data_IF_963332160190
#
_entry.id   IF_963332160190
#
_cell.length_a   1.000
_cell.length_b   1.000
_cell.length_c   1.000
_cell.angle_alpha   90.00
_cell.angle_beta   90.00
_cell.angle_gamma   90.00
#
_symmetry.space_group_name_H-M   'P 1'
#
loop_
_entity.id
_entity.type
_entity.pdbx_description
1 polymer ?
#
# COMPACT_ATOMS: atom_id res chain seq x y z
N UNK A 1 -10.35 25.19 -22.43
CA UNK A 1 -10.38 23.89 -22.98
C UNK A 1 -11.36 22.91 -22.28
N UNK A 2 -11.32 22.93 -21.01
CA UNK A 2 -11.70 22.01 -20.19
C UNK A 2 -13.51 21.86 -20.55
N UNK A 3 -14.25 22.98 -20.79
CA UNK A 3 -15.23 23.19 -20.86
C UNK A 3 -15.86 22.26 -21.84
N UNK A 4 -15.16 22.08 -22.59
CA UNK A 4 -15.54 21.57 -24.27
C UNK A 4 -15.62 20.01 -23.95
N UNK A 5 -14.32 19.34 -23.00
CA UNK A 5 -14.36 18.06 -22.71
C UNK A 5 -15.48 17.44 -21.83
N UNK A 6 -15.94 18.60 -20.70
CA UNK A 6 -16.84 18.28 -19.70
C UNK A 6 -18.37 18.26 -20.46
N UNK A 7 -18.42 19.06 -21.54
CA UNK A 7 -19.60 18.86 -21.95
C UNK A 7 -19.80 17.68 -22.69
N UNK A 8 -18.58 17.45 -23.81
CA UNK A 8 -18.71 16.30 -24.52
C UNK A 8 -18.87 14.33 -23.16
N UNK A 9 -18.69 14.96 -22.48
CA UNK A 9 -18.59 13.50 -21.51
C UNK A 9 -20.32 13.80 -20.70
N UNK A 10 -20.77 14.86 -20.65
CA UNK A 10 -21.92 14.77 -20.37
C UNK A 10 -23.29 14.49 -21.68
N UNK A 11 -23.04 14.82 -22.84
CA UNK A 11 -23.35 14.49 -23.90
C UNK A 11 -23.41 12.92 -24.36
N UNK A 12 -22.07 11.99 -24.03
CA UNK A 12 -22.22 11.24 -24.39
C UNK A 12 -22.88 9.95 -22.82
N UNK A 13 -22.85 10.99 -21.74
CA UNK A 13 -23.71 9.89 -20.56
C UNK A 13 -25.13 10.03 -20.71
N UNK A 14 -25.72 11.62 -21.40
CA UNK A 14 -27.35 11.21 -22.18
C UNK A 14 -27.78 10.26 -23.05
N UNK A 15 -27.02 10.09 -23.55
CA UNK A 15 -26.66 9.08 -25.30
C UNK A 15 -26.42 7.70 -24.77
N UNK A 16 -26.03 7.62 -23.71
CA UNK A 16 -25.65 6.32 -23.13
C UNK A 16 -26.32 5.27 -22.31
N UNK A 17 -26.88 4.17 -23.02
CA UNK A 17 -28.01 2.82 -22.65
C UNK A 17 -27.06 2.19 -21.65
N UNK A 18 -25.79 2.18 -21.80
CA UNK A 18 -25.34 0.88 -20.82
C UNK A 18 -23.89 1.34 -20.11
N UNK A 19 -23.72 1.14 -19.29
CA UNK A 19 -22.51 1.23 -18.37
C UNK A 19 -21.59 1.18 -19.11
N UNK A 20 -21.01 0.16 -20.11
CA UNK A 20 -19.67 -0.19 -20.55
C UNK A 20 -19.77 1.24 -21.66
N UNK A 21 -20.50 2.18 -22.20
CA UNK A 21 -20.04 3.11 -23.12
C UNK A 21 -19.62 4.26 -22.65
N UNK A 22 -19.71 4.65 -21.26
CA UNK A 22 -19.71 5.03 -20.03
C UNK A 22 -18.19 5.33 -19.73
N UNK A 23 -17.77 3.62 -19.82
CA UNK A 23 -16.80 2.98 -18.41
C UNK A 23 -15.46 2.90 -19.65
N UNK A 24 -15.57 2.81 -21.13
CA UNK A 24 -14.98 3.05 -22.32
C UNK A 24 -14.21 4.21 -22.05
N UNK A 25 -14.73 5.28 -22.72
CA UNK A 25 -14.78 6.49 -22.71
C UNK A 25 -14.30 7.39 -21.21
N UNK A 26 -14.29 6.88 -19.94
CA UNK A 26 -13.32 7.14 -18.64
C UNK A 26 -11.98 6.31 -18.89
N UNK A 27 -11.92 5.21 -19.44
CA UNK A 27 -11.06 3.81 -19.09
C UNK A 27 -10.07 4.97 -20.05
N UNK A 28 -10.28 5.23 -21.42
CA UNK A 28 -9.68 5.52 -22.69
C UNK A 28 -8.74 7.36 -21.80
N UNK A 29 -9.47 7.94 -21.26
CA UNK A 29 -9.40 9.54 -20.74
C UNK A 29 -8.35 9.57 -19.24
N UNK A 30 -8.84 8.22 -18.24
CA UNK A 30 -8.19 8.04 -16.86
C UNK A 30 -6.32 7.64 -17.19
N UNK A 31 -6.09 7.67 -18.47
CA UNK A 31 -4.37 7.31 -18.93
C UNK A 31 -3.86 8.32 -18.51
N UNK A 32 -4.54 9.65 -18.83
CA UNK A 32 -3.99 10.90 -18.88
C UNK A 32 -4.45 11.64 -17.58
N UNK A 33 -3.61 11.87 -16.74
CA UNK A 33 -4.21 12.81 -15.02
C UNK A 33 -5.06 14.08 -15.56
N UNK A 34 -4.31 14.99 -16.99
CA UNK A 34 -4.88 16.28 -16.94
C UNK A 34 -6.55 16.06 -17.55
N UNK A 35 -6.72 14.96 -17.57
CA UNK A 35 -8.58 14.90 -17.49
C UNK A 35 -9.30 14.32 -16.33
N UNK A 36 -8.66 14.09 -15.16
CA UNK A 36 -9.18 13.62 -13.81
C UNK A 36 -10.28 15.03 -13.51
N UNK A 37 -9.81 16.06 -13.71
CA UNK A 37 -11.25 17.20 -13.43
C UNK A 37 -12.20 16.81 -14.28
N UNK A 38 -12.01 16.31 -15.55
CA UNK A 38 -13.33 16.34 -16.13
C UNK A 38 -13.97 14.87 -15.99
N UNK A 39 -13.70 13.75 -15.91
CA UNK A 39 -14.07 12.59 -15.67
C UNK A 39 -14.73 12.84 -14.04
N UNK A 40 -14.21 13.51 -13.23
CA UNK A 40 -14.80 14.21 -11.81
C UNK A 40 -15.97 14.31 -11.83
N UNK A 41 -16.39 15.38 -12.74
CA UNK A 41 -17.52 16.12 -12.99
C UNK A 41 -18.48 15.33 -13.87
N UNK A 42 -18.27 14.67 -14.62
CA UNK A 42 -18.63 13.73 -15.81
C UNK A 42 -19.48 12.52 -14.51
N UNK A 43 -18.51 12.22 -13.75
CA UNK A 43 -19.11 11.21 -12.60
C UNK A 43 -20.26 11.93 -11.84
N UNK A 44 -20.20 12.92 -11.40
CA UNK A 44 -21.08 14.08 -10.44
C UNK A 44 -22.34 14.12 -11.21
N UNK A 45 -22.14 14.14 -12.45
CA UNK A 45 -22.98 14.40 -13.25
C UNK A 45 -24.36 13.15 -13.16
N UNK A 46 -23.45 11.94 -13.70
CA UNK A 46 -23.64 10.85 -13.07
C UNK A 46 -24.82 10.24 -12.27
N UNK A 47 -24.23 10.52 -11.30
CA UNK A 47 -24.51 10.16 -10.00
C UNK A 47 -26.17 11.28 -9.49
N UNK A 48 -26.07 12.48 -10.08
CA UNK A 48 -27.18 13.58 -10.25
C UNK A 48 -28.35 13.04 -11.12
N UNK A 49 -28.86 11.70 -10.61
CA UNK A 49 -30.31 11.50 -11.18
C UNK A 49 -30.07 10.69 -12.63
N UNK A 50 -29.02 10.36 -12.73
CA UNK A 50 -29.15 9.07 -14.36
C UNK A 50 -28.61 7.74 -13.96
N UNK A 51 -28.13 7.00 -12.76
CA UNK A 51 -27.69 6.30 -12.46
C UNK A 51 -28.76 5.17 -12.66
N UNK A 52 -29.86 5.61 -12.46
CA UNK A 52 -31.00 4.84 -12.59
C UNK A 52 -31.73 4.05 -14.23
N UNK A 53 -31.33 5.31 -14.62
CA UNK A 53 -31.55 4.91 -16.50
C UNK A 53 -30.25 4.43 -17.31
N UNK A 54 -29.69 3.83 -16.54
CA UNK A 54 -28.08 2.92 -17.58
C UNK A 54 -28.14 1.37 -16.70
N UNK A 55 -28.46 0.41 -18.41
CA UNK A 55 -27.88 -0.69 -17.70
C UNK A 55 -26.78 -1.05 -17.51
N UNK A 56 -26.07 -2.28 -17.56
CA UNK A 56 -24.82 -3.13 -17.49
C UNK A 56 -25.13 -4.23 -16.23
N UNK A 57 -23.77 -4.86 -17.25
CA UNK A 57 -23.46 -6.00 -15.66
C UNK A 57 -23.02 -5.78 -14.97
N UNK A 58 -23.11 -6.75 -13.20
CA UNK A 58 -22.32 -6.66 -11.80
C UNK A 58 -20.55 -6.09 -12.40
N UNK A 59 -20.25 -6.43 -13.38
CA UNK A 59 -18.45 -6.12 -13.54
C UNK A 59 -18.38 -4.75 -14.35
N UNK A 60 -19.69 -4.54 -14.88
CA UNK A 60 -19.34 -3.12 -15.45
C UNK A 60 -19.63 -2.27 -14.47
N UNK A 61 -20.69 -2.63 -13.73
CA UNK A 61 -20.85 -0.95 -12.42
C UNK A 61 -19.75 -1.22 -11.49
N UNK A 62 -18.69 -2.44 -11.28
CA UNK A 62 -17.75 -2.48 -10.88
C UNK A 62 -16.64 -1.98 -11.24
N UNK A 63 -16.35 -1.58 -12.41
CA UNK A 63 -15.44 -1.19 -13.23
C UNK A 63 -15.54 0.27 -13.51
N UNK A 64 -16.82 0.56 -13.57
CA UNK A 64 -17.11 2.02 -13.22
C UNK A 64 -16.72 2.94 -12.09
N UNK A 65 -17.24 2.08 -10.79
CA UNK A 65 -16.97 2.46 -9.27
C UNK A 65 -14.83 2.65 -9.04
N UNK A 66 -14.41 1.49 -10.29
CA UNK A 66 -12.82 1.76 -9.64
C UNK A 66 -12.22 2.87 -10.46
N UNK A 67 -13.04 3.47 -12.07
CA UNK A 67 -12.66 4.46 -12.38
C UNK A 67 -13.03 5.96 -11.39
N UNK A 68 -13.92 5.93 -10.93
CA UNK A 68 -14.55 6.80 -10.06
C UNK A 68 -13.26 7.00 -8.87
N UNK A 69 -13.09 6.01 -8.06
CA UNK A 69 -11.87 5.88 -7.45
C UNK A 69 -10.39 6.23 -7.32
N UNK A 70 -9.94 6.10 -9.25
CA UNK A 70 -8.83 6.29 -9.53
C UNK A 70 -8.68 8.19 -9.72
N UNK A 71 -10.02 8.48 -10.51
CA UNK A 71 -9.67 9.94 -10.21
C UNK A 71 -10.51 10.67 -9.30
N UNK A 72 -10.24 9.89 -7.80
CA UNK A 72 -10.09 10.16 -6.30
C UNK A 72 -11.57 11.26 -6.10
N UNK A 73 -12.88 10.26 -6.94
CA UNK A 73 -13.80 11.10 -6.74
C UNK A 73 -14.47 9.23 -5.92
N UNK A 74 -14.61 9.80 -4.27
CA UNK A 74 -14.98 8.47 -3.37
C UNK A 74 -16.32 8.55 -3.90
N UNK A 75 -17.31 9.87 -3.25
CA UNK A 75 -18.37 9.26 -3.06
C UNK A 75 -19.28 9.23 -4.30
N UNK A 76 -18.70 9.51 -5.53
CA UNK A 76 -19.37 9.07 -6.77
C UNK A 76 -19.50 7.54 -6.74
N UNK A 77 -18.24 6.93 -6.81
CA UNK A 77 -17.63 5.46 -6.56
C UNK A 77 -18.87 4.75 -5.63
N UNK A 78 -19.30 5.36 -4.72
CA UNK A 78 -19.70 4.85 -3.41
C UNK A 78 -21.11 4.94 -3.70
N UNK A 79 -21.62 6.02 -4.84
CA UNK A 79 -23.12 5.94 -5.47
C UNK A 79 -23.62 5.16 -6.27
N UNK A 80 -22.42 4.52 -7.21
CA UNK A 80 -22.73 3.79 -8.24
C UNK A 80 -22.57 2.00 -7.51
N UNK A 81 -22.05 1.93 -6.69
CA UNK A 81 -21.79 0.74 -6.06
C UNK A 81 -23.08 0.51 -5.10
N UNK A 82 -23.74 1.40 -4.69
CA UNK A 82 -25.21 1.15 -3.71
C UNK A 82 -26.12 1.29 -4.90
N UNK A 83 -25.80 1.81 -6.06
CA UNK A 83 -27.11 1.60 -7.40
C UNK A 83 -26.59 -0.28 -7.65
N UNK A 84 -25.64 -0.30 -7.94
CA UNK A 84 -25.10 -1.87 -8.31
C UNK A 84 -25.64 -2.97 -7.31
N UNK A 85 -25.52 -2.75 -5.95
CA UNK A 85 -26.13 -3.58 -5.34
C UNK A 85 -27.55 -3.27 -5.41
N UNK A 86 -28.04 -2.48 -5.20
CA UNK A 86 -29.41 -2.44 -5.85
C UNK A 86 -29.98 -2.86 -6.84
N UNK A 87 -29.59 -3.38 -8.16
CA UNK A 87 -29.63 -4.10 -9.42
C UNK A 87 -29.28 -5.51 -9.02
N UNK A 88 -28.09 -6.28 -8.61
CA UNK A 88 -27.68 -6.95 -8.30
C UNK A 88 -27.53 -7.53 -6.71
N UNK A 89 -28.39 -7.93 -6.47
CA UNK A 89 -28.56 -7.76 -4.50
C UNK A 89 -27.69 -9.14 -4.21
N UNK A 90 -27.43 -10.16 -4.88
CA UNK A 90 -26.53 -11.48 -4.53
C UNK A 90 -25.24 -10.85 -5.35
N UNK A 91 -24.62 -10.71 -6.36
CA UNK A 91 -23.28 -10.32 -6.52
C UNK A 91 -21.93 -10.12 -5.79
N UNK A 92 -21.76 -11.65 -5.49
CA UNK A 92 -20.27 -11.04 -4.36
C UNK A 92 -19.37 -9.97 -4.12
N UNK A 93 -18.73 -10.13 -5.91
CA UNK A 93 -17.47 -8.99 -5.88
C UNK A 93 -18.45 -7.14 -5.65
N UNK A 94 -19.82 -7.12 -5.86
CA UNK A 94 -20.33 -6.08 -5.89
C UNK A 94 -21.04 -5.75 -4.19
N UNK A 95 -21.19 -6.38 -3.39
CA UNK A 95 -21.32 -7.19 -2.11
C UNK A 95 -19.92 -6.98 -1.32
N UNK A 96 -18.99 -7.08 -1.90
CA UNK A 96 -17.64 -7.07 -1.26
C UNK A 96 -16.80 -5.69 -0.98
N UNK A 97 -17.03 -4.90 -2.59
CA UNK A 97 -16.75 -3.64 -2.65
C UNK A 97 -17.64 -2.76 -1.72
N UNK A 98 -19.29 -2.90 -1.53
CA UNK A 98 -19.84 -1.95 -1.17
C UNK A 98 -19.58 -2.21 0.71
N UNK A 99 -18.76 -3.38 1.42
CA UNK A 99 -18.63 -3.79 2.70
C UNK A 99 -17.54 -3.28 2.68
N UNK A 100 -16.72 -2.98 1.85
CA UNK A 100 -14.98 -2.30 2.16
C UNK A 100 -15.34 -0.86 2.05
N UNK A 101 -16.09 -0.43 1.53
CA UNK A 101 -16.61 0.95 1.26
C UNK A 101 -17.25 0.86 2.78
N UNK A 102 -18.49 0.27 3.13
CA UNK A 102 -18.62 1.28 4.26
C UNK A 102 -17.59 0.92 5.90
N UNK A 103 -16.56 -0.34 5.86
CA UNK A 103 -15.78 -0.34 7.21
C UNK A 103 -14.81 0.75 7.35
N UNK A 104 -14.32 0.96 5.57
CA UNK A 104 -13.34 1.85 5.86
C UNK A 104 -13.63 3.72 5.82
N UNK A 105 -15.06 3.91 5.65
CA UNK A 105 -15.51 4.75 5.73
C UNK A 105 -16.03 5.25 7.23
N UNK A 106 -16.13 4.35 8.18
CA UNK A 106 -16.77 4.54 9.83
C UNK A 106 -17.94 3.90 9.57
N UNK A 107 -18.61 3.24 8.95
CA UNK A 107 -20.20 2.98 9.05
C UNK A 107 -20.32 1.20 9.39
N UNK A 108 -19.63 1.11 10.38
CA UNK A 108 -19.45 -0.22 11.01
C UNK A 108 -21.09 -0.45 11.09
N UNK A 109 -21.92 -0.48 11.88
CA UNK A 109 -23.01 -0.85 11.35
C UNK A 109 -23.82 -1.77 10.04
N UNK A 110 -23.95 -0.59 9.17
CA UNK A 110 -23.75 -1.12 7.88
C UNK A 110 -23.05 -2.06 6.98
N UNK A 111 -21.75 -1.78 7.50
CA UNK A 111 -20.58 -3.18 7.29
C UNK A 111 -20.92 -4.21 7.66
N UNK A 112 -21.43 -4.34 9.25
CA UNK A 112 -21.89 -5.52 9.74
C UNK A 112 -22.67 -6.43 8.84
N UNK A 113 -23.90 -5.20 8.54
CA UNK A 113 -25.02 -5.73 7.68
C UNK A 113 -24.77 -6.64 6.63
N UNK A 114 -23.92 -6.25 5.74
CA UNK A 114 -23.50 -6.15 4.45
C UNK A 114 -22.32 -7.85 4.78
N UNK A 115 -21.91 -7.79 5.49
CA UNK A 115 -21.01 -9.03 6.15
C UNK A 115 -21.61 -9.96 6.55
N UNK A 116 -22.90 -10.09 6.52
CA UNK A 116 -23.85 -10.94 7.42
C UNK A 116 -24.69 -11.60 5.74
N UNK A 117 -24.72 -10.44 5.55
CA UNK A 117 -25.77 -10.86 3.72
C UNK A 117 -24.72 -11.72 3.16
N UNK A 118 -23.48 -11.26 3.25
CA UNK A 118 -22.34 -12.09 2.58
C UNK A 118 -21.99 -13.74 3.02
N UNK A 119 -22.21 -13.73 4.18
CA UNK A 119 -22.08 -14.88 5.04
C UNK A 119 -23.25 -15.91 4.52
N UNK A 120 -24.39 -15.36 4.46
CA UNK A 120 -25.60 -16.02 4.46
C UNK A 120 -26.17 -16.83 2.39
N UNK A 121 -24.95 -16.07 1.49
CA UNK A 121 -25.23 -16.53 0.59
C UNK A 121 -24.66 -18.21 0.25
N UNK A 122 -23.65 -18.52 1.30
CA UNK A 122 -22.87 -19.65 1.11
C UNK A 122 -21.67 -19.78 0.38
N UNK A 123 -20.94 -20.84 0.92
CA UNK A 123 -19.30 -20.63 0.54
C UNK A 123 -19.39 -21.05 -1.38
N UNK A 124 -20.36 -21.93 -1.97
CA UNK A 124 -20.35 -22.51 -3.68
C UNK A 124 -20.52 -20.76 -4.36
N UNK A 125 -21.25 -19.89 -3.55
CA UNK A 125 -21.26 -18.45 -4.30
C UNK A 125 -19.89 -17.42 -3.84
N UNK A 126 -19.82 -17.60 -2.65
CA UNK A 126 -18.25 -17.14 -2.31
C UNK A 126 -17.14 -16.93 -2.26
N UNK A 127 -16.92 -18.38 -2.31
CA UNK A 127 -15.77 -19.04 -2.12
C UNK A 127 -14.54 -18.95 -3.36
N UNK A 128 -15.19 -19.03 -4.64
CA UNK A 128 -14.54 -18.49 -5.59
C UNK A 128 -13.88 -16.66 -5.75
N UNK A 129 -14.41 -16.01 -4.77
CA UNK A 129 -14.13 -14.38 -5.06
C UNK A 129 -12.87 -14.30 -3.62
N UNK A 130 -11.79 -14.03 -4.38
CA UNK A 130 -10.60 -13.78 -3.51
C UNK A 130 -11.40 -12.27 -2.44
N UNK A 131 -12.01 -10.85 -2.26
CA UNK A 131 -12.04 -10.58 -1.70
C UNK A 131 -13.00 -10.72 -0.72
N UNK A 132 -13.36 -11.81 -1.06
CA UNK A 132 -14.73 -11.96 -0.14
C UNK A 132 -13.73 -12.66 1.33
N UNK A 133 -12.87 -13.28 1.27
CA UNK A 133 -11.50 -13.89 2.38
C UNK A 133 -11.03 -12.70 2.86
N UNK A 134 -10.55 -11.94 1.98
CA UNK A 134 -9.30 -10.95 1.83
C UNK A 134 -10.33 -9.64 2.61
N UNK A 135 -11.14 -9.53 2.02
CA UNK A 135 -12.11 -8.23 3.17
C UNK A 135 -12.66 -8.28 4.52
N UNK A 136 -13.25 -9.87 4.37
CA UNK A 136 -13.43 -10.56 5.44
C UNK A 136 -12.76 -10.14 6.71
N UNK A 137 -11.57 -10.90 6.04
CA UNK A 137 -10.24 -11.21 7.25
C UNK A 137 -9.88 -9.85 7.63
N UNK A 138 -9.61 -8.69 6.59
CA UNK A 138 -9.31 -7.46 7.00
C UNK A 138 -10.37 -7.02 8.10
N UNK A 139 -11.66 -6.89 8.02
CA UNK A 139 -12.75 -6.53 8.73
C UNK A 139 -12.63 -7.44 10.29
N UNK A 140 -12.61 -8.40 10.05
CA UNK A 140 -12.48 -9.12 11.45
C UNK A 140 -10.87 -9.03 12.17
N UNK A 141 -9.43 -8.65 11.39
CA UNK A 141 -8.45 -8.42 12.23
C UNK A 141 -8.12 -6.88 12.96
N UNK A 142 -8.98 -6.13 11.62
CA UNK A 142 -8.75 -4.36 12.19
C UNK A 142 -9.99 -3.91 12.96
N UNK A 143 -11.19 -4.35 12.65
CA UNK A 143 -12.41 -3.71 13.75
C UNK A 143 -12.82 -4.62 14.69
N UNK A 144 -13.27 -5.95 14.15
CA UNK A 144 -13.67 -6.52 15.63
C UNK A 144 -12.91 -6.92 16.18
N UNK A 145 -11.57 -6.67 16.45
CA UNK A 145 -9.75 -7.40 16.33
C UNK A 145 -9.40 -8.98 16.98
N UNK A 146 -10.48 -9.66 16.22
CA UNK A 146 -10.69 -11.10 15.89
C UNK A 146 -9.50 -11.82 14.89
N UNK A 147 -8.85 -11.68 15.28
CA UNK A 147 -7.59 -12.55 14.79
C UNK A 147 -7.49 -13.66 14.12
N UNK A 148 -8.11 -14.47 14.97
CA UNK A 148 -8.02 -15.48 14.79
C UNK A 148 -9.06 -16.25 13.95
N UNK A 149 -10.27 -15.58 14.06
CA UNK A 149 -11.29 -15.32 12.83
C UNK A 149 -10.38 -15.17 11.69
N UNK A 150 -10.32 -14.35 11.59
CA UNK A 150 -9.51 -13.84 10.39
C UNK A 150 -8.14 -14.58 9.34
N UNK A 151 -7.56 -15.18 10.44
CA UNK A 151 -6.49 -16.15 10.20
C UNK A 151 -6.97 -17.23 9.35
N UNK A 152 -8.12 -17.86 10.42
CA UNK A 152 -8.80 -18.99 9.87
C UNK A 152 -9.93 -18.82 8.33
N UNK A 153 -9.74 -17.72 8.43
CA UNK A 153 -10.60 -16.75 6.91
C UNK A 153 -9.70 -17.50 6.07
N UNK A 154 -8.76 -16.61 5.79
CA UNK A 154 -7.64 -16.70 5.07
C UNK A 154 -7.30 -18.25 4.61
N UNK A 155 -6.90 -18.97 5.86
CA UNK A 155 -6.40 -20.30 5.40
C UNK A 155 -7.66 -21.07 4.94
N UNK A 156 -8.60 -20.61 5.32
CA UNK A 156 -10.18 -21.30 4.60
C UNK A 156 -9.60 -20.92 2.72
N UNK A 157 -9.64 -19.78 2.85
CA UNK A 157 -9.48 -18.85 1.05
C UNK A 157 -8.68 -19.45 0.20
N UNK A 158 -7.62 -20.06 1.02
CA UNK A 158 -6.49 -20.77 0.14
C UNK A 158 -7.02 -22.05 -0.44
N UNK A 159 -8.64 -22.81 0.09
CA UNK A 159 -8.79 -23.88 -0.72
C UNK A 159 -9.73 -23.47 -1.80
N UNK A 160 -10.59 -22.37 -1.53
CA UNK A 160 -11.29 -21.75 -2.84
C UNK A 160 -10.40 -21.31 -3.75
N UNK A 161 -10.07 -20.28 -3.86
CA UNK A 161 -9.64 -19.15 -4.51
C UNK A 161 -9.02 -19.96 -5.72
N UNK A 162 -8.85 -19.21 -6.74
CA UNK A 162 -8.29 -20.08 -8.22
C UNK A 162 -6.83 -19.66 -7.98
N UNK A 163 -5.86 -20.31 -8.25
CA UNK A 163 -4.47 -19.93 -8.26
C UNK A 163 -3.75 -18.57 -8.83
N UNK A 164 -4.63 -17.87 -9.79
CA UNK A 164 -4.39 -16.52 -10.10
C UNK A 164 -4.15 -15.55 -9.37
N UNK A 165 -5.77 -15.73 -8.50
CA UNK A 165 -6.18 -14.59 -7.19
C UNK A 165 -5.51 -14.87 -6.11
N UNK A 166 -5.03 -15.66 -6.04
CA UNK A 166 -3.74 -16.64 -4.52
C UNK A 166 -3.14 -15.32 -4.17
N UNK A 167 -2.35 -14.58 -5.04
CA UNK A 167 -1.17 -13.39 -4.57
C UNK A 167 -2.24 -12.45 -3.76
N UNK A 168 -3.95 -12.31 -3.95
CA UNK A 168 -4.37 -11.49 -3.29
C UNK A 168 -4.48 -12.26 -1.52
N UNK A 169 -4.77 -13.15 -1.61
CA UNK A 169 -4.99 -13.64 -0.47
C UNK A 169 -3.70 -13.99 0.71
N UNK A 170 -2.87 -14.35 0.22
CA UNK A 170 -1.61 -14.36 0.53
C UNK A 170 -0.67 -13.20 1.09
N UNK A 171 -0.82 -12.06 0.14
CA UNK A 171 0.25 -10.41 0.00
C UNK A 171 -1.08 -10.19 1.87
N UNK A 172 -2.43 -10.49 1.97
CA UNK A 172 -2.99 -10.32 3.21
C UNK A 172 -2.71 -10.63 4.27
N UNK A 173 -2.20 -11.51 4.74
CA UNK A 173 -1.10 -12.21 5.97
C UNK A 173 -0.41 -11.37 6.95
N UNK A 174 0.20 -10.24 6.20
CA UNK A 174 1.17 -8.67 6.64
C UNK A 174 -0.36 -8.16 7.58
N UNK A 175 -1.27 -7.97 6.43
CA UNK A 175 -2.47 -6.62 7.33
C UNK A 175 -2.97 -7.47 7.93
N UNK A 176 -3.37 -9.03 8.55
CA UNK A 176 -3.94 -9.54 9.32
C UNK A 176 -2.77 -9.58 10.36
N UNK A 177 -1.82 -9.78 10.36
CA UNK A 177 -0.90 -9.88 11.58
C UNK A 177 0.20 -8.97 11.81
N UNK A 178 0.49 -8.54 11.19
CA UNK A 178 0.90 -6.81 11.36
C UNK A 178 -0.07 -5.42 11.42
N UNK A 179 -0.66 -5.20 10.56
CA UNK A 179 -1.76 -4.46 11.01
C UNK A 179 -2.69 -4.52 11.77
N UNK A 180 -3.37 -5.28 11.52
CA UNK A 180 -4.27 -5.65 12.52
C UNK A 180 -4.01 -6.13 13.78
N UNK A 181 -2.35 -5.99 14.47
CA UNK A 181 -1.94 -6.45 15.74
C UNK A 181 -2.64 -5.19 16.49
N UNK A 182 -3.15 -5.66 17.60
CA UNK A 182 -3.36 -4.87 19.04
C UNK A 182 -2.12 -5.00 19.59
N UNK A 183 -1.01 -4.23 19.26
CA UNK A 183 0.38 -4.32 19.77
C UNK A 183 0.19 -3.89 21.50
N UNK A 184 -1.30 -3.27 21.71
CA UNK A 184 -1.58 -2.73 22.89
C UNK A 184 -1.98 -3.84 24.32
N UNK A 185 -2.29 -4.61 23.60
CA UNK A 185 -2.58 -6.34 24.59
C UNK A 185 -1.20 -6.96 24.85
N UNK A 186 -0.18 -7.02 24.19
CA UNK A 186 0.79 -7.02 25.02
C UNK A 186 1.67 -5.97 25.76
N UNK A 187 1.81 -6.90 26.83
CA UNK A 187 1.78 -6.11 28.23
C UNK A 187 3.19 -5.48 28.27
N UNK A 188 4.16 -5.80 27.40
CA UNK A 188 5.42 -5.24 27.48
C UNK A 188 6.25 -5.69 25.98
N UNK A 189 7.45 -4.70 25.71
CA UNK A 189 8.07 -4.76 24.52
C UNK A 189 8.81 -6.31 24.19
N UNK A 190 8.81 -7.06 25.02
CA UNK A 190 9.72 -8.37 25.47
C UNK A 190 8.82 -9.26 24.03
N UNK A 191 7.13 -9.32 25.11
CA UNK A 191 6.19 -9.61 24.74
C UNK A 191 5.94 -9.32 23.11
N UNK A 192 5.84 -8.08 23.09
CA UNK A 192 5.50 -7.28 21.66
C UNK A 192 6.44 -8.36 20.29
N UNK A 193 7.93 -7.64 20.86
CA UNK A 193 8.92 -8.71 20.27
C UNK A 193 9.27 -10.24 20.01
N UNK A 194 8.47 -10.73 20.90
CA UNK A 194 8.24 -12.20 20.57
C UNK A 194 6.96 -12.57 19.88
N UNK A 195 5.93 -11.65 19.52
CA UNK A 195 4.84 -11.92 18.96
C UNK A 195 5.02 -11.59 17.39
N UNK A 196 6.02 -10.49 17.67
CA UNK A 196 5.84 -9.90 16.31
C UNK A 196 7.10 -11.07 15.16
N UNK A 197 7.83 -11.72 16.06
CA UNK A 197 9.08 -12.53 15.72
C UNK A 197 7.84 -13.69 14.84
N UNK A 198 7.35 -14.25 15.63
CA UNK A 198 5.84 -15.39 15.24
C UNK A 198 5.37 -14.65 14.28
N UNK A 199 4.87 -13.86 13.69
CA UNK A 199 3.77 -13.00 12.63
C UNK A 199 4.86 -13.17 11.27
N UNK A 200 6.01 -12.74 11.70
CA UNK A 200 7.24 -12.58 10.67
C UNK A 200 7.49 -13.62 10.01
N UNK A 201 7.70 -15.14 10.88
CA UNK A 201 7.82 -16.48 10.78
C UNK A 201 6.71 -16.75 9.99
N UNK A 202 5.32 -16.85 10.34
CA UNK A 202 4.42 -17.12 9.83
C UNK A 202 4.22 -16.46 8.40
N UNK A 203 4.15 -14.94 7.78
CA UNK A 203 3.77 -14.62 6.69
C UNK A 203 5.55 -14.72 5.76
N UNK A 204 6.19 -15.05 6.58
CA UNK A 204 7.41 -15.82 5.37
C UNK A 204 7.12 -17.16 5.08
N UNK A 205 6.27 -18.24 5.93
CA UNK A 205 5.97 -18.97 5.57
C UNK A 205 5.52 -19.37 4.85
N UNK A 206 4.40 -18.12 4.54
CA UNK A 206 3.21 -18.42 3.76
C UNK A 206 3.46 -17.78 2.93
N UNK A 207 4.40 -16.72 2.16
CA UNK A 207 5.03 -16.13 0.83
C UNK A 207 5.84 -17.31 0.39
N UNK A 208 6.27 -17.84 1.17
CA UNK A 208 7.08 -19.09 0.55
C UNK A 208 6.01 -20.50 -0.12
N UNK A 209 5.24 -20.73 0.38
CA UNK A 209 4.39 -21.54 0.34
C UNK A 209 3.72 -21.22 -1.59
N UNK A 210 3.01 -19.79 -1.55
CA UNK A 210 2.32 -19.11 -2.57
C UNK A 210 3.72 -19.14 -3.44
N UNK A 211 4.96 -19.19 -3.30
CA UNK A 211 6.14 -19.16 -4.49
C UNK A 211 6.28 -20.48 -5.00
N UNK A 212 6.10 -21.64 -3.81
CA UNK A 212 6.14 -23.06 -4.26
C UNK A 212 5.48 -23.35 -5.44
N UNK A 213 3.78 -23.12 -5.11
CA UNK A 213 2.70 -22.86 -5.72
C UNK A 213 2.98 -22.62 -7.39
N UNK A 214 3.52 -21.71 -7.41
CA UNK A 214 3.60 -20.89 -8.99
C UNK A 214 3.03 -20.23 -8.98
N UNK A 215 2.45 -19.65 -7.89
CA UNK A 215 1.08 -18.58 -8.02
C UNK A 215 1.40 -17.46 -9.06
N UNK A 216 0.27 -16.74 -10.07
CA UNK A 216 0.47 -15.62 -10.64
C UNK A 216 0.76 -14.75 -9.65
N UNK A 217 1.72 -13.81 -10.89
CA UNK A 217 2.33 -12.56 -10.02
C UNK A 217 3.05 -12.89 -8.42
N UNK A 218 3.41 -14.43 -8.36
CA UNK A 218 4.51 -14.85 -7.29
C UNK A 218 5.34 -13.75 -7.40
N UNK A 219 5.78 -13.03 -7.86
CA UNK A 219 7.08 -12.29 -7.85
C UNK A 219 6.83 -10.51 -7.14
N UNK A 220 5.53 -10.60 -6.97
CA UNK A 220 5.02 -9.71 -5.63
C UNK A 220 5.20 -10.36 -4.50
N UNK A 221 4.87 -11.77 -3.93
CA UNK A 221 5.12 -12.54 -2.49
C UNK A 221 6.98 -12.63 -2.94
N UNK A 222 7.41 -12.45 -3.59
CA UNK A 222 9.16 -12.48 -3.42
C UNK A 222 9.72 -11.41 -3.29
N UNK A 223 9.46 -10.02 -3.77
CA UNK A 223 9.14 -8.77 -3.28
C UNK A 223 9.24 -8.77 -2.13
N UNK A 224 7.75 -8.72 -1.37
CA UNK A 224 7.42 -9.11 0.13
C UNK A 224 8.37 -9.72 0.55
N UNK A 225 8.85 -11.02 0.51
CA UNK A 225 9.05 -11.39 0.95
C UNK A 225 10.71 -10.90 1.29
N UNK A 226 11.33 -10.11 0.43
CA UNK A 226 12.65 -9.58 0.35
C UNK A 226 12.41 -8.09 1.23
N UNK A 227 11.66 -7.54 1.53
CA UNK A 227 11.74 -6.48 2.44
C UNK A 227 11.05 -6.96 3.97
N UNK A 228 10.58 -7.96 4.08
CA UNK A 228 10.45 -9.15 5.24
C UNK A 228 11.89 -9.04 6.08
N UNK A 229 12.24 -9.66 5.41
CA UNK A 229 13.61 -10.31 5.47
C UNK A 229 14.77 -8.98 5.71
N UNK A 230 14.63 -8.24 5.19
CA UNK A 230 15.34 -6.99 4.81
C UNK A 230 14.92 -6.42 6.08
N UNK A 231 13.66 -5.98 6.43
CA UNK A 231 13.29 -5.44 8.27
C UNK A 231 13.46 -6.63 9.85
N UNK A 232 13.63 -7.96 9.48
CA UNK A 232 14.23 -8.63 10.27
C UNK A 232 15.59 -8.30 10.23
N UNK A 233 15.91 -8.16 9.46
CA UNK A 233 17.91 -7.86 9.84
C UNK A 233 18.10 -7.04 10.28
N UNK A 234 17.14 -5.95 10.99
CA UNK A 234 17.60 -4.75 11.29
C UNK A 234 17.71 -4.75 12.83
N UNK A 235 17.31 -6.18 13.30
CA UNK A 235 17.42 -6.40 15.13
C UNK A 235 18.49 -7.80 14.81
N UNK A 236 18.86 -8.45 13.94
CA UNK A 236 20.12 -9.44 14.16
C UNK A 236 21.23 -8.76 14.42
N UNK A 237 22.57 -9.86 14.70
CA UNK A 237 23.57 -9.72 15.29
C UNK A 237 24.48 -9.29 13.56
N UNK A 238 25.22 -8.42 13.64
CA UNK A 238 26.04 -8.25 11.57
C UNK A 238 26.07 -9.29 11.19
N UNK A 239 26.44 -10.60 11.28
CA UNK A 239 27.08 -11.52 10.40
C UNK A 239 25.33 -12.59 10.17
N UNK A 240 24.42 -12.68 11.19
CA UNK A 240 23.24 -13.05 10.67
C UNK A 240 22.10 -11.93 9.88
N UNK A 241 22.67 -10.46 9.92
CA UNK A 241 21.87 -9.85 9.51
C UNK A 241 22.55 -9.62 7.82
N UNK A 242 23.92 -10.00 8.09
CA UNK A 242 23.87 -9.92 6.55
C UNK A 242 23.60 -11.37 5.79
N UNK A 243 23.64 -12.28 5.86
CA UNK A 243 23.09 -13.94 5.77
C UNK A 243 21.22 -13.14 5.32
N UNK A 244 20.91 -13.00 6.06
CA UNK A 244 19.38 -12.60 6.06
C UNK A 244 19.17 -11.30 4.88
N UNK A 245 20.20 -10.30 4.40
CA UNK A 245 20.03 -9.61 3.33
C UNK A 245 20.84 -10.32 2.12
N UNK A 246 21.29 -11.05 2.31
CA UNK A 246 21.75 -11.89 1.02
C UNK A 246 20.98 -12.73 0.13
N UNK A 247 20.25 -13.39 1.21
CA UNK A 247 18.41 -14.34 1.21
C UNK A 247 17.50 -13.21 0.23
N UNK A 248 17.77 -12.04 0.85
CA UNK A 248 16.46 -11.15 0.47
C UNK A 248 16.60 -10.71 -0.68
N UNK A 249 18.25 -10.24 -1.37
CA UNK A 249 18.57 -10.36 -2.69
C UNK A 249 17.97 -11.40 -3.57
N UNK A 250 18.55 -12.65 -3.10
CA UNK A 250 18.01 -13.73 -3.54
C UNK A 250 16.84 -13.63 -3.99
N UNK A 251 15.54 -13.11 -3.14
CA UNK A 251 14.32 -13.03 -3.55
C UNK A 251 13.92 -12.17 -4.65
N UNK A 252 14.93 -11.55 -4.54
CA UNK A 252 14.84 -9.84 -5.69
C UNK A 252 15.40 -10.40 -7.24
N UNK A 253 16.09 -11.02 -7.23
CA UNK A 253 16.76 -12.10 -8.39
C UNK A 253 16.03 -12.85 -9.00
N UNK A 254 14.65 -13.82 -8.07
CA UNK A 254 13.63 -14.86 -7.84
C UNK A 254 12.02 -13.79 -8.58
N UNK A 255 12.17 -12.45 -8.08
CA UNK A 255 11.09 -11.85 -8.87
C UNK A 255 11.26 -11.06 -10.09
N UNK A 256 12.79 -10.41 -10.27
CA UNK A 256 12.93 -10.40 -11.31
C UNK A 256 12.82 -11.38 -12.88
N UNK A 257 13.33 -12.47 -12.83
CA UNK A 257 13.08 -13.72 -13.30
C UNK A 257 11.39 -14.13 -13.61
N UNK A 258 10.97 -13.81 -12.43
CA UNK A 258 9.53 -14.45 -12.50
C UNK A 258 8.40 -13.02 -13.04
N UNK A 259 8.88 -11.74 -13.39
CA UNK A 259 8.25 -10.95 -13.54
C UNK A 259 7.31 -10.93 -14.97
N UNK A 260 6.19 -10.58 -15.16
CA UNK A 260 5.02 -10.99 -16.43
C UNK A 260 4.58 -9.46 -16.83
N UNK A 261 5.24 -8.09 -16.52
CA UNK A 261 5.10 -7.64 -17.06
C UNK A 261 3.65 -6.82 -16.82
N UNK A 262 2.99 -7.01 -15.43
CA UNK A 262 2.09 -6.84 -14.86
C UNK A 262 2.07 -4.94 -14.69
N UNK A 263 0.89 -3.76 -15.25
CA UNK A 263 1.30 -2.66 -14.94
C UNK A 263 1.05 -2.25 -13.47
N UNK A 264 0.13 -2.89 -12.66
CA UNK A 264 -0.36 -2.77 -11.75
C UNK A 264 0.97 -2.97 -10.68
N UNK A 265 2.09 -3.81 -10.78
CA UNK A 265 3.32 -4.11 -9.94
C UNK A 265 4.40 -3.71 -10.96
N UNK A 266 5.08 -2.25 -11.63
CA UNK A 266 5.81 -2.33 -12.31
C UNK A 266 7.08 -2.82 -12.11
N UNK A 267 8.13 -3.40 -12.79
CA UNK A 267 9.79 -3.88 -12.35
C UNK A 267 10.20 -3.00 -11.45
N UNK A 268 9.83 -1.50 -11.82
CA UNK A 268 10.28 -0.48 -10.58
C UNK A 268 10.48 -0.84 -9.45
N UNK A 269 9.37 -1.36 -9.28
CA UNK A 269 9.27 -1.98 -7.49
C UNK A 269 10.69 -2.66 -7.20
N UNK A 270 10.96 -4.10 -8.07
CA UNK A 270 12.22 -4.98 -7.74
C UNK A 270 13.51 -4.18 -7.83
N UNK A 271 13.63 -3.11 -8.70
CA UNK A 271 15.01 -2.31 -8.44
C UNK A 271 14.90 -1.59 -7.47
N UNK A 272 13.91 -0.94 -7.30
CA UNK A 272 13.89 0.20 -5.61
C UNK A 272 14.07 -0.79 -4.66
N UNK A 273 13.49 -2.13 -3.91
CA UNK A 273 13.65 -2.97 -2.92
C UNK A 273 15.27 -3.33 -3.32
N UNK A 274 15.75 -3.87 -4.54
CA UNK A 274 17.15 -4.35 -4.59
C UNK A 274 18.03 -3.04 -4.38
N UNK A 275 17.67 -2.16 -4.60
CA UNK A 275 18.48 -0.48 -4.00
C UNK A 275 18.49 -0.58 -2.45
N UNK A 276 17.44 -0.61 -2.18
CA UNK A 276 17.62 0.12 -0.93
C UNK A 276 17.71 -1.49 -0.13
N UNK A 277 17.81 -2.63 -0.65
CA UNK A 277 18.52 -3.76 0.40
C UNK A 277 20.54 -4.05 -0.44
N UNK A 278 20.51 -3.68 -1.13
CA UNK A 278 21.63 -3.10 -1.12
C UNK A 278 22.60 -1.53 -0.36
N UNK A 279 22.12 -0.99 -0.01
CA UNK A 279 22.21 -0.11 0.79
C UNK A 279 22.47 -0.27 2.38
N UNK A 280 21.03 -1.43 2.23
CA UNK A 280 21.00 -2.19 4.08
C UNK A 280 22.12 -2.97 4.22
N UNK A 281 23.00 -3.61 2.60
CA UNK A 281 23.87 -4.43 3.31
C UNK A 281 25.60 -3.71 2.65
N UNK A 282 25.61 -1.97 2.92
CA UNK A 282 26.38 -1.43 2.64
C UNK A 282 27.30 -1.49 1.13
N UNK A 283 26.49 -2.24 0.11
CA UNK A 283 26.96 -2.65 -0.98
C UNK A 283 26.89 -1.25 -1.69
N UNK A 284 27.55 0.05 -1.51
CA UNK A 284 26.83 1.35 -2.20
C UNK A 284 27.10 1.95 -3.64
N UNK A 285 28.06 1.34 -3.95
CA UNK A 285 28.48 1.06 -5.81
C UNK A 285 27.33 0.32 -6.36
N UNK A 286 26.97 -0.86 -5.70
CA UNK A 286 26.22 -1.71 -6.37
C UNK A 286 24.73 -1.23 -6.21
N UNK A 287 24.47 -0.32 -5.58
CA UNK A 287 23.15 0.68 -4.91
C UNK A 287 22.93 1.73 -5.70
N UNK A 288 24.29 2.50 -6.01
CA UNK A 288 24.27 3.40 -6.61
C UNK A 288 23.49 3.03 -8.57
N UNK A 289 24.75 1.87 -8.62
CA UNK A 289 24.14 1.10 -10.02
C UNK A 289 23.08 1.39 -10.46
N UNK A 290 22.41 0.76 -9.63
CA UNK A 290 20.81 0.64 -9.76
C UNK A 290 19.84 1.56 -9.33
N UNK A 291 20.03 2.56 -8.61
CA UNK A 291 19.85 4.31 -8.91
C UNK A 291 19.58 4.50 -10.25
N UNK A 292 20.39 4.50 -10.70
CA UNK A 292 21.41 5.12 -12.11
C UNK A 292 20.22 4.74 -13.22
N UNK A 293 19.70 3.20 -12.90
CA UNK A 293 18.92 2.98 -13.84
C UNK A 293 17.33 2.74 -13.75
N UNK A 294 17.21 3.37 -12.75
CA UNK A 294 15.59 3.79 -12.74
C UNK A 294 15.21 5.03 -12.90
N UNK A 295 14.18 5.61 -13.62
CA UNK A 295 13.36 6.72 -14.32
C UNK A 295 13.55 7.27 -13.54
N UNK A 296 13.73 8.37 -13.61
CA UNK A 296 13.74 9.94 -12.82
C UNK A 296 12.31 10.40 -12.64
N UNK A 297 11.37 10.06 -12.18
CA UNK A 297 9.95 10.14 -11.45
C UNK A 297 9.85 9.19 -10.69
N UNK A 298 10.66 8.29 -10.74
CA UNK A 298 10.46 6.80 -9.95
C UNK A 298 11.87 7.53 -8.53
N UNK A 299 12.66 8.25 -8.98
CA UNK A 299 13.26 8.47 -7.87
C UNK A 299 12.83 9.78 -6.89
N UNK A 300 12.09 9.31 -6.00
CA UNK A 300 11.06 10.17 -4.88
C UNK A 300 12.35 11.12 -4.04
N UNK A 301 11.65 12.02 -3.22
CA UNK A 301 12.57 12.52 -2.00
C UNK A 301 13.45 11.50 -1.36
N UNK A 302 12.76 10.57 -1.04
CA UNK A 302 13.39 9.56 0.01
C UNK A 302 14.80 8.64 -0.97
N UNK A 303 14.22 8.09 -2.26
CA UNK A 303 15.00 7.47 -2.72
C UNK A 303 16.17 7.95 -3.75
N UNK A 304 16.34 9.42 -4.01
CA UNK A 304 17.25 10.50 -4.12
C UNK A 304 18.06 10.79 -2.68
N UNK A 305 17.29 10.53 -1.84
CA UNK A 305 18.80 10.67 -0.48
C UNK A 305 19.12 9.84 -0.68
N UNK A 306 18.64 8.47 -0.34
CA UNK A 306 19.92 7.19 -0.75
C UNK A 306 20.64 7.39 -1.82
N UNK A 307 20.40 7.62 -2.65
CA UNK A 307 21.08 7.43 -4.33
C UNK A 307 22.42 8.68 -3.99
N UNK A 308 22.06 9.84 -3.21
CA UNK A 308 23.09 10.69 -3.14
C UNK A 308 24.05 10.38 -1.77
N UNK A 309 23.45 9.80 -0.54
CA UNK A 309 24.55 8.94 0.11
C UNK A 309 25.43 7.88 -0.67
N UNK A 310 24.54 7.45 -1.07
CA UNK A 310 25.19 6.14 -1.85
C UNK A 310 26.84 6.71 -2.84
N UNK A 311 26.40 7.82 -3.62
CA UNK A 311 27.42 8.43 -4.28
C UNK A 311 28.48 8.87 -3.77
N UNK A 312 28.19 9.57 -2.35
CA UNK A 312 29.32 10.62 -1.35
C UNK A 312 29.80 9.47 -0.61
N UNK A 313 29.24 8.29 -0.30
CA UNK A 313 30.42 7.23 0.23
C UNK A 313 30.95 6.67 -0.99
N UNK A 314 30.78 6.34 -2.11
CA UNK A 314 31.28 6.19 -2.77
C UNK A 314 32.64 6.95 -3.89
N UNK A 315 32.72 7.83 -3.73
CA UNK A 315 33.25 9.35 -4.17
C UNK A 315 33.00 9.30 -5.78
N UNK A 316 31.56 9.02 -6.45
CA UNK A 316 30.88 9.04 -7.63
C UNK A 316 29.93 10.30 -7.80
N UNK A 317 30.03 10.61 -8.80
CA UNK A 317 28.67 11.67 -9.13
C UNK A 317 27.28 10.78 -9.26
N UNK A 318 26.34 11.76 -8.94
CA UNK A 318 24.69 11.37 -8.77
C UNK A 318 24.09 12.57 -9.45
N UNK A 319 23.90 12.71 -11.01
CA UNK A 319 22.87 13.90 -11.09
C UNK A 319 21.69 13.65 -11.08
N UNK A 320 20.74 14.30 -9.87
CA UNK A 320 19.49 14.28 -9.77
C UNK A 320 18.97 14.70 -10.89
N UNK A 321 17.86 14.05 -11.71
CA UNK A 321 16.50 14.72 -12.73
C UNK A 321 16.17 15.94 -11.90
N UNK A 322 16.63 17.11 -11.93
CA UNK A 322 15.97 18.49 -11.13
C UNK A 322 16.86 19.59 -10.76
N UNK A 323 18.35 18.99 -10.65
CA UNK A 323 19.51 19.76 -10.58
C UNK A 323 19.62 21.32 -11.87
N UNK A 324 18.66 21.96 -12.11
CA UNK A 324 19.12 22.96 -12.72
C UNK A 324 20.50 23.90 -12.06
N UNK A 325 21.64 23.75 -12.98
CA UNK A 325 22.96 24.48 -11.96
C UNK A 325 22.93 26.04 -11.41
N UNK A 326 21.75 26.04 -11.00
CA UNK A 326 21.59 27.63 -10.84
C UNK A 326 21.02 27.56 -9.23
N UNK A 327 21.89 27.47 -8.71
CA UNK A 327 21.69 27.65 -7.27
C UNK A 327 22.93 27.56 -5.98
N UNK A 328 23.80 27.30 -6.28
CA UNK A 328 24.34 27.86 -4.81
C UNK A 328 24.59 26.78 -3.56
N UNK A 329 25.66 26.20 -3.61
CA UNK A 329 26.21 24.93 -2.93
C UNK A 329 26.16 25.68 -1.43
N UNK A 330 27.17 26.76 -1.61
CA UNK A 330 27.15 27.90 -0.45
C UNK A 330 25.86 28.04 0.17
N UNK A 331 24.50 27.96 -0.04
CA UNK A 331 22.87 28.58 0.32
C UNK A 331 22.53 26.94 1.31
N UNK A 332 23.01 26.16 0.49
CA UNK A 332 22.94 24.64 1.11
C UNK A 332 23.66 24.66 2.83
N UNK A 333 25.08 24.51 2.31
CA UNK A 333 25.89 24.39 3.39
C UNK A 333 25.52 25.96 4.88
N UNK A 334 25.42 27.19 4.57
CA UNK A 334 24.48 27.91 4.94
C UNK A 334 23.72 27.46 6.32
N UNK A 335 22.41 26.74 5.39
CA UNK A 335 21.34 26.16 6.34
C UNK A 335 21.45 25.10 6.83
N UNK A 336 22.53 24.03 6.52
CA UNK A 336 23.34 22.73 7.81
C UNK A 336 23.59 23.96 9.13
N UNK A 337 24.80 25.18 8.87
CA UNK A 337 25.29 25.56 9.56
C UNK A 337 23.96 26.04 10.58
N UNK A 338 23.12 27.01 10.31
CA UNK A 338 22.24 27.43 11.18
C UNK A 338 20.88 26.37 11.61
N UNK A 339 20.92 25.21 11.11
CA UNK A 339 20.16 24.12 11.81
C UNK A 339 21.40 23.37 12.86
N UNK A 340 22.32 23.29 12.68
CA UNK A 340 23.39 22.80 13.72
C UNK A 340 23.44 23.73 15.17
N UNK A 341 23.61 25.03 14.38
CA UNK A 341 23.91 26.00 15.92
C UNK A 341 22.54 26.03 16.94
N UNK A 342 21.14 25.70 16.27
CA UNK A 342 19.83 25.32 16.70
C UNK A 342 19.83 24.18 17.32
N UNK A 343 20.33 23.29 17.05
CA UNK A 343 20.49 22.33 17.93
C UNK A 343 21.40 22.13 18.89
N UNK A 344 22.44 23.06 19.21
CA UNK A 344 23.68 23.24 19.67
C UNK A 344 23.13 23.92 21.01
N UNK A 345 22.40 25.11 20.66
CA UNK A 345 21.35 26.10 21.61
C UNK A 345 20.33 24.88 22.14
N UNK A 346 19.39 24.47 21.78
CA UNK A 346 18.46 23.17 22.36
C UNK A 346 19.16 22.05 23.17
N UNK A 347 20.66 21.88 23.45
CA UNK A 347 21.16 20.79 24.08
C UNK A 347 21.41 21.54 25.35
N UNK A 348 22.30 22.67 24.80
CA UNK A 348 22.46 23.66 26.28
C UNK A 348 21.32 24.19 27.03
N UNK A 349 19.92 24.61 26.70
CA UNK A 349 18.71 24.61 27.37
C UNK A 349 18.41 23.11 28.14
N UNK A 350 18.59 22.44 27.57
CA UNK A 350 18.22 20.96 28.13
C UNK A 350 19.12 20.79 29.15
N UNK A 351 20.61 20.87 29.60
CA UNK A 351 21.74 20.65 30.26
C UNK A 351 20.93 21.70 31.26
N UNK A 352 20.97 22.82 31.08
CA UNK A 352 20.67 23.60 32.21
C UNK A 352 19.64 23.28 33.16
N UNK A 353 18.13 22.74 32.03
CA UNK A 353 17.41 22.33 32.53
C UNK A 353 17.24 21.02 33.54
N UNK A 354 18.60 20.13 33.06
CA UNK A 354 18.67 19.03 33.70
C UNK A 354 19.26 19.17 34.96
N UNK A 355 20.15 20.15 34.74
CA UNK A 355 20.99 20.57 36.28
C UNK A 355 20.13 21.49 37.29
N UNK A 356 18.65 22.05 36.95
CA UNK A 356 17.99 22.61 38.10
C UNK A 356 17.39 21.79 38.58
N UNK A 357 16.47 20.80 37.43
CA UNK A 357 16.42 19.45 38.42
C UNK A 357 16.90 18.66 38.95
N UNK A 358 18.32 18.48 38.76
CA UNK A 358 19.17 17.56 39.76
C UNK A 358 19.34 18.72 41.03
N UNK A 359 19.20 19.48 40.88
CA UNK A 359 19.38 20.83 42.13
C UNK A 359 18.23 20.91 43.11
N UNK A 360 17.00 20.58 42.64
CA UNK A 360 15.99 20.26 43.08
C UNK A 360 15.63 19.70 43.73
N UNK A 361 16.01 18.17 43.66
CA UNK A 361 16.09 17.20 43.81
C UNK A 361 17.03 17.14 45.39
N UNK A 362 18.19 17.58 45.01
CA UNK A 362 19.24 17.84 46.01
C UNK A 362 18.79 18.08 47.34
N UNK A 363 17.95 19.34 47.05
CA UNK A 363 17.52 20.19 48.10
C UNK A 363 16.72 19.85 48.96
N UNK A 364 15.50 18.58 48.31
CA UNK A 364 14.61 17.80 48.92
C UNK A 364 14.99 16.85 50.13
N UNK A 365 16.23 16.32 49.96
CA UNK A 365 16.68 15.33 50.83
C UNK A 365 17.84 15.90 52.42
N UNK A 366 17.34 17.03 52.33
CA UNK A 366 17.83 17.95 53.88
C UNK A 366 17.04 17.87 55.01
N UNK A 367 15.78 17.15 55.53
CA UNK A 367 14.90 17.38 56.50
C UNK A 367 14.32 16.28 57.18
#
# INVERSE_FOLDING_TARGET
>A
MSDGITAFLHERIDSAKYVEEIHSVFHNMSTSPQYYDDIRRAIDYLVDGRLSTIEGSPSEWFNLAIQSRMVNNIAGGFSIIQEAVRRYPEDVDLLCELFQFRYNHGDQALAAEVWERLNELGKAKTGPSWRFWVYGATYLARYLHDREGALALLEEGLSWVRLADLNNVFSHYRIVLIDGADLRAAGNRAQVAELHTRYVDLIQQRYKDGLELGIECGYVLAVDLAKLLRERSAGMDPESASECLDVALRYLDVAERTYTHNGNHPIWNIYIEKAITLMARRRYADALQVFRSLPPHKLDGRLETMARYAANTTGQTFAASGESEDSSESGRVDRIDARVKQIDARVEQLEGAVMQLIGSLSGQNVK
#
